data_IF_521880592801
#
_entry.id   IF_521880592801
#
_cell.length_a   1.000
_cell.length_b   1.000
_cell.length_c   1.000
_cell.angle_alpha   90.00
_cell.angle_beta   90.00
_cell.angle_gamma   90.00
#
_symmetry.space_group_name_H-M   'P 1'
#
loop_
_entity.id
_entity.type
_entity.pdbx_description
1 polymer ?
#
# COMPACT_ATOMS: atom_id res chain seq x y z
N UNK A 1 -11.24 7.64 -18.85
CA UNK A 1 -10.13 7.87 -17.92
C UNK A 1 -8.49 8.18 -18.44
N UNK A 2 -8.34 9.65 -17.83
CA UNK A 2 -7.22 10.42 -18.19
C UNK A 2 -5.99 9.52 -17.99
N UNK A 3 -5.27 9.18 -18.59
CA UNK A 3 -3.97 8.39 -18.67
C UNK A 3 -2.90 9.75 -17.61
N UNK A 4 -2.26 9.11 -16.76
CA UNK A 4 -1.70 9.56 -15.62
C UNK A 4 -0.26 9.54 -16.13
N UNK A 5 0.81 10.52 -16.36
CA UNK A 5 2.07 9.97 -17.10
C UNK A 5 3.04 9.75 -15.96
N UNK A 6 3.71 8.49 -16.25
CA UNK A 6 5.14 8.53 -15.25
C UNK A 6 6.05 9.29 -14.90
N UNK A 7 6.47 9.04 -13.61
CA UNK A 7 7.29 9.87 -13.12
C UNK A 7 8.31 9.52 -11.76
N UNK A 8 9.43 9.78 -11.32
CA UNK A 8 9.81 9.00 -10.30
C UNK A 8 9.52 8.93 -9.04
N UNK A 9 8.44 8.14 -9.02
CA UNK A 9 7.33 8.42 -7.78
C UNK A 9 6.69 6.55 -7.67
N UNK A 10 5.92 6.46 -6.81
CA UNK A 10 5.63 5.04 -6.59
C UNK A 10 3.94 5.22 -6.87
N UNK A 11 3.36 5.93 -7.45
CA UNK A 11 1.88 6.17 -7.77
C UNK A 11 1.71 5.14 -9.09
N UNK A 12 2.87 5.48 -9.96
CA UNK A 12 2.65 3.97 -10.97
C UNK A 12 4.00 3.25 -10.73
N UNK A 13 3.34 2.01 -11.03
CA UNK A 13 3.82 0.70 -10.88
C UNK A 13 3.87 0.11 -12.09
N UNK A 14 5.47 -0.66 -12.20
CA UNK A 14 5.18 -2.01 -13.54
C UNK A 14 4.76 -3.37 -12.89
N UNK A 15 3.63 -3.93 -13.30
CA UNK A 15 3.44 -4.98 -12.72
C UNK A 15 3.04 -5.73 -14.35
N UNK A 16 3.80 -7.18 -13.52
CA UNK A 16 3.73 -8.60 -15.09
C UNK A 16 2.23 -8.99 -15.35
N UNK A 17 2.11 -8.84 -16.42
CA UNK A 17 0.98 -9.23 -17.48
C UNK A 17 1.05 -11.13 -17.42
N UNK A 18 2.03 -11.49 -17.59
CA UNK A 18 2.69 -12.94 -17.09
C UNK A 18 3.64 -12.85 -16.42
N UNK A 19 3.09 -14.14 -15.32
CA UNK A 19 4.32 -14.33 -14.43
C UNK A 19 5.77 -14.34 -15.17
N UNK A 20 6.39 -14.50 -13.96
CA UNK A 20 8.20 -14.41 -14.49
C UNK A 20 8.32 -15.85 -14.59
N UNK A 21 9.04 -16.94 -16.01
CA UNK A 21 9.20 -18.19 -15.48
C UNK A 21 10.72 -18.04 -14.99
N UNK A 22 11.03 -18.35 -14.05
CA UNK A 22 12.37 -18.16 -13.37
C UNK A 22 12.98 -19.88 -13.33
N UNK A 23 14.09 -20.19 -13.08
CA UNK A 23 14.42 -21.60 -12.67
C UNK A 23 14.67 -21.30 -10.90
N UNK A 24 14.45 -22.54 -10.45
CA UNK A 24 14.29 -22.25 -8.89
C UNK A 24 14.98 -23.38 -8.54
N UNK A 25 16.08 -23.64 -7.42
CA UNK A 25 16.68 -24.84 -7.11
C UNK A 25 15.31 -25.69 -6.11
N UNK A 26 15.14 -26.92 -6.39
CA UNK A 26 14.07 -27.66 -5.58
C UNK A 26 15.27 -28.70 -5.45
N UNK A 27 15.84 -28.96 -4.67
CA UNK A 27 16.72 -29.95 -4.15
C UNK A 27 17.67 -29.86 -5.28
N UNK A 28 17.93 -31.02 -6.14
CA UNK A 28 18.99 -31.25 -6.99
C UNK A 28 18.83 -30.92 -8.36
N UNK A 29 17.14 -30.57 -8.57
CA UNK A 29 16.38 -30.30 -9.94
C UNK A 29 16.20 -28.53 -9.80
N UNK A 30 16.51 -28.27 -10.67
CA UNK A 30 15.78 -26.74 -11.41
C UNK A 30 14.75 -26.20 -12.02
N UNK A 31 13.70 -26.98 -11.67
CA UNK A 31 12.48 -26.59 -12.26
C UNK A 31 11.88 -24.97 -12.75
N UNK A 32 11.42 -25.00 -14.17
CA UNK A 32 10.63 -23.66 -14.41
C UNK A 32 9.24 -23.04 -13.38
N UNK A 33 9.80 -22.41 -12.88
CA UNK A 33 8.60 -21.62 -11.59
C UNK A 33 7.61 -20.22 -12.21
N UNK A 34 6.66 -19.95 -11.90
CA UNK A 34 5.77 -18.74 -12.02
C UNK A 34 6.04 -18.09 -11.12
N UNK A 35 6.68 -16.71 -11.02
CA UNK A 35 6.59 -15.63 -9.99
C UNK A 35 6.29 -14.28 -10.48
N UNK A 36 5.09 -14.17 -10.05
CA UNK A 36 4.80 -12.15 -10.22
C UNK A 36 5.69 -11.23 -10.30
N UNK A 37 5.87 -10.43 -10.54
CA UNK A 37 6.79 -8.88 -10.95
C UNK A 37 6.13 -8.07 -10.84
N UNK A 38 6.60 -7.13 -9.40
CA UNK A 38 6.42 -6.24 -9.64
C UNK A 38 7.39 -5.00 -9.20
N UNK A 39 7.43 -3.90 -9.70
CA UNK A 39 7.96 -2.77 -9.58
C UNK A 39 7.62 -1.54 -9.75
N UNK A 40 7.86 -0.30 -8.48
CA UNK A 40 7.88 1.28 -8.81
C UNK A 40 9.02 1.76 -9.13
N UNK A 41 8.11 2.73 -9.96
CA UNK A 41 9.17 4.03 -10.62
C UNK A 41 10.02 4.88 -9.80
N UNK A 42 9.84 5.17 -8.18
CA UNK A 42 10.67 5.88 -7.06
C UNK A 42 12.36 5.63 -7.43
N UNK A 43 12.88 4.19 -7.75
CA UNK A 43 14.31 3.91 -7.84
C UNK A 43 14.15 3.72 -9.70
N UNK A 44 13.53 5.00 -10.36
CA UNK A 44 14.06 5.15 -11.58
C UNK A 44 15.25 5.70 -11.82
N UNK A 45 16.34 5.25 -12.56
CA UNK A 45 17.61 5.92 -13.30
C UNK A 45 17.07 6.21 -14.32
N UNK A 46 18.33 7.57 -15.22
CA UNK A 46 17.96 8.04 -16.12
C UNK A 46 16.51 8.66 -16.72
N UNK A 47 16.18 9.45 -15.53
CA UNK A 47 15.24 10.48 -15.57
C UNK A 47 15.14 12.12 -16.81
N UNK A 48 14.47 12.69 -16.45
CA UNK A 48 14.70 13.99 -17.31
C UNK A 48 14.14 14.62 -15.87
N UNK A 49 15.25 15.63 -15.16
CA UNK A 49 14.96 16.41 -14.48
C UNK A 49 14.09 17.92 -14.54
N UNK A 50 14.12 18.37 -15.50
CA UNK A 50 13.76 19.06 -16.12
C UNK A 50 11.90 19.68 -16.26
N UNK A 51 11.44 18.73 -16.12
CA UNK A 51 10.18 18.37 -16.42
C UNK A 51 9.76 17.45 -15.43
N UNK A 52 8.78 18.09 -14.45
CA UNK A 52 7.92 17.42 -13.27
C UNK A 52 6.75 17.10 -13.39
N UNK A 53 6.58 15.99 -12.94
CA UNK A 53 4.73 16.01 -12.95
C UNK A 53 4.73 15.92 -11.50
N UNK A 54 3.63 16.95 -10.90
CA UNK A 54 3.20 16.79 -9.56
C UNK A 54 4.35 16.87 -8.80
N UNK A 55 5.54 17.64 -9.29
CA UNK A 55 6.77 17.64 -8.22
C UNK A 55 7.98 16.50 -8.55
N UNK A 56 7.50 15.53 -9.05
CA UNK A 56 8.62 14.36 -9.12
C UNK A 56 9.07 14.27 -10.67
N UNK A 57 10.45 14.49 -11.35
CA UNK A 57 11.06 14.45 -12.32
C UNK A 57 10.22 13.47 -13.78
N UNK A 58 9.93 13.52 -14.69
CA UNK A 58 9.53 12.67 -15.95
C UNK A 58 10.28 11.75 -16.24
N UNK A 59 9.40 10.46 -16.21
CA UNK A 59 9.93 9.15 -16.64
C UNK A 59 9.91 8.80 -18.00
N UNK A 60 10.53 8.70 -19.30
CA UNK A 60 10.62 8.58 -20.69
C UNK A 60 11.13 7.54 -21.09
N UNK A 61 10.42 6.81 -22.34
CA UNK A 61 10.66 5.95 -23.55
C UNK A 61 11.77 6.16 -23.71
N UNK A 62 12.81 4.71 -24.00
CA UNK A 62 14.18 4.73 -24.21
C UNK A 62 15.78 5.74 -23.20
N UNK A 63 15.59 6.45 -21.95
CA UNK A 63 16.03 6.65 -20.97
C UNK A 63 16.04 6.34 -19.65
N UNK A 64 14.88 6.18 -19.58
CA UNK A 64 14.81 6.33 -17.97
C UNK A 64 14.32 4.40 -18.25
N UNK A 65 14.86 3.66 -16.85
CA UNK A 65 15.01 2.40 -16.57
C UNK A 65 15.06 2.48 -15.13
N UNK A 66 14.40 1.05 -14.49
CA UNK A 66 14.51 0.75 -12.72
C UNK A 66 15.16 -0.47 -13.18
N UNK A 67 16.50 -0.41 -12.62
CA UNK A 67 17.79 -1.26 -12.31
C UNK A 67 17.34 -2.49 -11.73
N UNK A 68 16.39 -2.69 -11.12
CA UNK A 68 15.72 -4.15 -10.36
C UNK A 68 14.30 -4.36 -10.10
N UNK A 69 13.79 -5.11 -10.09
CA UNK A 69 12.32 -5.41 -10.12
C UNK A 69 12.27 -6.44 -8.58
N UNK A 70 11.15 -6.56 -7.80
CA UNK A 70 10.75 -7.08 -7.05
C UNK A 70 9.51 -8.40 -7.41
N UNK A 71 9.94 -9.68 -6.34
CA UNK A 71 8.78 -11.18 -6.73
C UNK A 71 9.66 -11.94 -6.84
N UNK A 72 10.74 -11.99 -7.74
CA UNK A 72 11.23 -13.49 -8.64
C UNK A 72 12.38 -13.94 -7.55
N UNK A 73 12.65 -13.27 -6.42
CA UNK A 73 14.11 -13.48 -5.91
C UNK A 73 14.39 -14.93 -5.25
N UNK A 74 13.07 -15.85 -5.22
CA UNK A 74 13.38 -17.17 -5.35
C UNK A 74 13.58 -18.17 -6.60
N UNK A 75 13.28 -17.53 -7.36
CA UNK A 75 14.44 -17.93 -9.03
C UNK A 75 15.41 -18.02 -8.98
N UNK A 76 16.65 -18.24 -7.95
CA UNK A 76 17.92 -18.06 -7.70
C UNK A 76 18.67 -18.11 -8.97
N UNK A 77 18.20 -19.14 -9.99
CA UNK A 77 18.84 -19.62 -10.58
C UNK A 77 18.79 -18.87 -12.13
N UNK A 78 17.29 -17.86 -12.24
CA UNK A 78 17.29 -16.98 -13.23
C UNK A 78 16.39 -17.03 -13.86
N UNK A 79 15.93 -16.11 -14.58
CA UNK A 79 14.62 -16.28 -15.69
C UNK A 79 15.26 -17.42 -16.52
N UNK A 80 14.35 -17.96 -17.26
CA UNK A 80 14.36 -18.98 -18.54
C UNK A 80 14.61 -18.54 -20.04
N UNK A 81 14.14 -16.89 -19.99
CA UNK A 81 14.30 -15.83 -21.64
C UNK A 81 15.88 -15.55 -20.63
N UNK A 82 15.84 -14.58 -19.34
CA UNK A 82 16.50 -13.81 -19.50
C UNK A 82 18.11 -13.90 -18.46
N UNK A 83 17.90 -15.50 -18.16
CA UNK A 83 19.02 -15.66 -17.10
C UNK A 83 19.06 -14.98 -16.05
N UNK A 84 18.39 -13.45 -15.56
CA UNK A 84 18.38 -12.68 -14.65
C UNK A 84 17.33 -13.19 -13.49
N UNK A 85 17.68 -12.98 -12.24
CA UNK A 85 16.70 -12.89 -11.33
C UNK A 85 16.59 -11.09 -10.86
N UNK A 86 15.60 -10.63 -10.63
CA UNK A 86 15.15 -9.05 -9.97
C UNK A 86 16.17 -8.24 -11.12
N UNK A 87 16.09 -8.55 -12.93
CA UNK A 87 16.79 -7.70 -13.13
C UNK A 87 16.20 -6.46 -13.67
N UNK A 88 16.52 -5.98 -14.41
CA UNK A 88 15.95 -4.25 -15.21
C UNK A 88 14.20 -4.60 -15.69
N UNK A 89 13.66 -3.32 -15.07
CA UNK A 89 12.53 -3.25 -15.82
C UNK A 89 12.64 -2.17 -16.97
N UNK A 90 11.91 -2.22 -18.37
CA UNK A 90 12.20 -1.38 -19.50
C UNK A 90 10.98 -0.82 -19.99
N UNK A 91 10.08 0.16 -20.42
CA UNK A 91 9.39 0.66 -21.33
C UNK A 91 9.68 0.28 -22.86
N UNK A 92 8.58 -0.35 -23.05
CA UNK A 92 8.63 -0.84 -25.17
C UNK A 92 8.00 0.52 -25.39
N UNK A 93 7.01 0.82 -25.22
CA UNK A 93 6.18 1.55 -25.86
C UNK A 93 5.33 3.10 -24.80
N UNK A 94 5.69 4.21 -25.60
CA UNK A 94 5.26 5.66 -24.90
C UNK A 94 3.62 6.01 -26.01
N UNK A 95 4.00 7.25 -25.36
CA UNK A 95 2.97 8.13 -26.13
C UNK A 95 3.38 8.69 -27.16
N UNK A 96 2.59 8.51 -28.68
CA UNK A 96 2.63 8.68 -30.26
C UNK A 96 2.77 10.76 -30.35
N UNK A 97 2.00 10.89 -28.84
CA UNK A 97 1.98 12.76 -29.51
C UNK A 97 2.84 13.70 -28.51
N UNK A 98 3.15 12.90 -27.16
CA UNK A 98 3.53 14.06 -26.25
C UNK A 98 5.05 12.89 -25.51
N UNK A 99 6.01 14.30 -26.34
CA UNK A 99 7.49 13.78 -25.70
C UNK A 99 8.05 14.89 -24.89
N UNK A 100 8.82 14.10 -24.07
CA UNK A 100 9.72 15.21 -22.89
C UNK A 100 11.24 14.70 -23.15
N UNK A 101 11.85 16.07 -23.94
CA UNK A 101 12.98 16.01 -23.70
C UNK A 101 13.52 15.14 -25.61
N UNK A 102 12.14 15.11 -26.36
CA UNK A 102 12.67 14.32 -27.61
C UNK A 102 11.92 13.14 -27.39
N UNK A 103 11.89 12.26 -26.35
CA UNK A 103 11.39 10.92 -25.74
C UNK A 103 9.93 10.77 -25.69
N UNK A 104 9.57 9.81 -26.08
CA UNK A 104 8.00 9.85 -25.86
C UNK A 104 7.41 9.63 -24.14
N UNK A 105 6.88 10.44 -23.63
CA UNK A 105 6.18 10.21 -22.51
C UNK A 105 5.51 8.88 -21.77
N UNK A 106 6.00 8.09 -20.94
CA UNK A 106 5.18 6.86 -20.64
C UNK A 106 4.19 7.01 -19.62
N UNK A 107 3.31 5.94 -20.15
CA UNK A 107 1.66 6.67 -19.20
C UNK A 107 1.41 5.39 -18.77
N UNK A 108 0.40 5.50 -17.88
CA UNK A 108 -0.72 4.34 -17.24
C UNK A 108 -1.14 3.03 -19.01
N UNK A 109 -0.81 2.08 -18.98
CA UNK A 109 -1.30 1.28 -19.89
C UNK A 109 -0.09 1.22 -21.05
N UNK A 110 0.96 1.58 -20.62
CA UNK A 110 1.84 1.79 -21.60
C UNK A 110 2.13 0.22 -21.08
N UNK A 111 2.94 -0.11 -21.71
CA UNK A 111 3.58 -1.66 -21.62
C UNK A 111 4.88 -1.73 -21.69
N UNK A 112 5.79 -2.80 -20.77
CA UNK A 112 6.82 -2.80 -20.49
C UNK A 112 7.71 -4.05 -20.50
N UNK A 113 8.80 -4.25 -20.38
CA UNK A 113 9.39 -5.74 -20.27
C UNK A 113 10.01 -5.95 -19.14
N UNK A 114 10.04 -6.53 -18.16
CA UNK A 114 10.18 -6.78 -16.94
C UNK A 114 11.31 -8.21 -16.48
N UNK A 115 12.38 -7.93 -15.39
CA UNK A 115 13.49 -8.81 -15.29
C UNK A 115 14.47 -8.91 -16.66
N UNK A 116 14.52 -7.99 -17.51
CA UNK A 116 15.73 -8.08 -18.82
C UNK A 116 14.85 -8.67 -19.40
N UNK A 117 13.39 -8.40 -19.85
CA UNK A 117 12.81 -9.54 -21.17
C UNK A 117 12.19 -10.65 -20.50
N UNK A 118 12.19 -11.09 -19.53
CA UNK A 118 11.89 -12.48 -19.01
C UNK A 118 10.20 -12.60 -18.94
N UNK A 119 9.82 -11.44 -18.97
CA UNK A 119 8.00 -11.17 -18.44
C UNK A 119 7.52 -10.01 -19.53
N UNK A 120 6.50 -10.00 -19.85
CA UNK A 120 5.91 -8.72 -20.11
C UNK A 120 5.28 -7.77 -19.10
N UNK A 121 5.29 -6.45 -18.85
CA UNK A 121 4.43 -5.95 -17.98
C UNK A 121 3.72 -4.62 -18.88
N UNK A 122 3.05 -4.11 -17.97
CA UNK A 122 2.23 -2.76 -17.99
C UNK A 122 2.59 -1.46 -16.27
N UNK A 123 2.38 -0.67 -17.01
CA UNK A 123 2.39 0.25 -16.17
C UNK A 123 0.94 0.90 -15.83
N UNK A 124 0.34 0.63 -13.71
CA UNK A 124 -0.90 0.61 -14.09
C UNK A 124 -0.45 1.18 -12.69
N UNK A 125 -1.51 2.36 -12.18
CA UNK A 125 -1.56 3.03 -11.10
C UNK A 125 -1.62 2.25 -9.91
N UNK A 126 -1.26 2.50 -8.73
CA UNK A 126 -1.58 1.76 -7.65
C UNK A 126 -2.22 3.18 -6.74
N UNK A 127 -3.02 3.91 -7.53
CA UNK A 127 -4.10 4.61 -6.55
C UNK A 127 -5.62 3.46 -6.32
N UNK A 128 -5.89 2.78 -5.19
CA UNK A 128 -7.29 2.76 -5.12
C UNK A 128 -7.57 3.90 -5.49
N UNK A 129 -9.01 3.25 -6.10
CA UNK A 129 -10.14 5.29 -6.27
C UNK A 129 -10.22 5.62 -5.00
N UNK A 130 -9.26 6.48 -4.71
CA UNK A 130 -9.93 7.65 -3.97
C UNK A 130 -10.78 8.65 -4.55
N UNK A 131 -12.25 8.23 -4.08
CA UNK A 131 -13.58 8.88 -3.55
C UNK A 131 -12.55 10.10 -3.33
N UNK A 132 -12.63 11.21 -4.22
CA UNK A 132 -12.51 12.40 -3.80
C UNK A 132 -12.03 13.13 -2.69
N UNK A 133 -11.12 12.70 -1.90
CA UNK A 133 -11.06 13.22 -0.32
C UNK A 133 -10.33 11.95 0.71
N UNK A 134 -9.79 10.55 0.02
CA UNK A 134 -9.08 9.94 0.83
C UNK A 134 -7.61 10.11 0.89
N UNK A 135 -6.67 10.81 1.68
CA UNK A 135 -5.51 10.77 1.99
C UNK A 135 -5.10 9.64 2.07
N UNK A 136 -3.54 9.33 1.13
CA UNK A 136 -3.19 8.07 1.12
C UNK A 136 -2.71 7.65 2.33
N UNK A 137 -2.25 6.59 2.80
CA UNK A 137 -1.60 6.35 4.08
C UNK A 137 0.35 6.61 3.83
N UNK A 138 -0.24 8.20 4.58
CA UNK A 138 1.22 8.67 5.43
C UNK A 138 0.91 8.26 6.82
N UNK A 139 1.52 7.81 7.50
CA UNK A 139 1.58 8.11 9.10
C UNK A 139 2.00 9.69 8.84
N UNK A 140 0.84 10.49 9.50
CA UNK A 140 1.20 11.74 9.76
C UNK A 140 0.13 11.95 10.91
N UNK A 141 0.30 11.86 12.13
CA UNK A 141 -0.41 11.96 13.55
C UNK A 141 -0.86 13.82 13.58
N UNK A 142 -1.27 14.22 12.72
CA UNK A 142 -1.64 15.33 12.69
C UNK A 142 -3.71 15.55 12.80
N UNK A 143 -4.25 15.25 13.31
CA UNK A 143 -5.30 15.30 13.93
C UNK A 143 -5.85 17.09 12.98
N UNK A 144 -6.03 16.83 12.19
CA UNK A 144 -6.82 18.13 11.52
C UNK A 144 -7.89 18.69 11.95
N UNK A 145 -8.62 18.13 13.21
CA UNK A 145 -9.57 18.99 14.14
C UNK A 145 -8.93 19.07 15.43
N UNK A 146 -9.28 21.24 15.04
CA UNK A 146 -8.85 22.05 16.25
C UNK A 146 -9.32 20.94 17.50
N UNK A 147 -8.36 21.45 18.69
CA UNK A 147 -8.95 21.33 19.86
C UNK A 147 -10.58 21.93 20.36
N UNK A 148 -11.44 21.84 20.49
CA UNK A 148 -12.30 21.66 20.62
C UNK A 148 -12.63 22.56 22.10
N UNK A 149 -12.43 23.82 21.96
CA UNK A 149 -12.31 24.58 23.45
C UNK A 149 -13.87 25.55 23.87
N UNK A 150 -14.29 25.20 24.63
CA UNK A 150 -16.18 25.83 25.00
C UNK A 150 -15.41 27.36 25.67
N UNK A 151 -15.65 28.15 24.53
CA UNK A 151 -15.60 29.64 24.62
C UNK A 151 -16.93 30.52 25.26
N UNK A 152 -18.09 29.72 25.83
CA UNK A 152 -19.29 29.84 26.56
C UNK A 152 -19.32 29.52 27.72
N UNK A 153 -20.12 29.98 29.13
CA UNK A 153 -20.36 29.08 30.29
C UNK A 153 -21.07 27.92 29.98
N UNK A 154 -22.11 28.25 29.20
CA UNK A 154 -23.04 27.43 28.77
C UNK A 154 -22.73 26.12 28.09
N UNK A 155 -21.46 25.76 26.95
CA UNK A 155 -20.94 24.85 26.13
C UNK A 155 -20.08 24.40 27.26
N UNK A 156 -19.58 24.23 28.70
CA UNK A 156 -18.76 23.60 29.29
C UNK A 156 -19.75 22.73 30.11
N UNK A 157 -20.99 22.95 30.74
CA UNK A 157 -22.16 22.17 31.23
C UNK A 157 -22.31 21.05 30.00
N UNK A 158 -22.53 21.13 28.75
CA UNK A 158 -22.65 20.51 27.78
C UNK A 158 -21.54 19.26 27.68
N UNK A 159 -20.43 19.69 27.53
CA UNK A 159 -19.33 18.70 27.01
C UNK A 159 -18.97 17.97 28.49
N UNK A 160 -19.00 18.85 29.85
CA UNK A 160 -18.93 17.76 31.69
C UNK A 160 -19.93 16.92 31.33
N UNK A 161 -20.96 17.22 30.92
CA UNK A 161 -22.36 15.97 30.94
C UNK A 161 -22.30 14.74 30.60
N UNK A 162 -21.49 15.27 29.02
CA UNK A 162 -21.39 14.56 28.22
C UNK A 162 -20.21 13.49 28.09
N UNK A 163 -19.18 14.26 28.51
CA UNK A 163 -17.71 13.83 28.80
C UNK A 163 -17.77 12.16 29.49
N UNK A 164 -18.73 11.76 30.19
CA UNK A 164 -19.29 10.90 30.79
C UNK A 164 -20.02 9.73 30.10
N UNK A 165 -20.21 9.84 29.00
CA UNK A 165 -21.02 9.15 27.98
C UNK A 165 -19.97 8.46 26.76
N UNK A 166 -19.28 8.75 26.44
CA UNK A 166 -18.22 8.53 25.41
C UNK A 166 -16.55 8.49 25.82
N UNK A 167 -16.24 7.39 26.52
CA UNK A 167 -15.23 6.89 26.52
C UNK A 167 -15.08 5.66 25.63
N UNK A 168 -14.64 5.77 24.58
CA UNK A 168 -14.21 4.38 23.92
C UNK A 168 -13.77 3.22 24.17
N UNK A 169 -14.76 2.30 23.84
CA UNK A 169 -13.98 0.66 24.29
C UNK A 169 -13.27 -0.19 24.03
N UNK A 170 -11.81 0.67 24.27
CA UNK A 170 -10.58 0.59 23.84
C UNK A 170 -9.33 0.76 25.23
N UNK A 171 -10.23 1.75 26.28
CA UNK A 171 -8.82 1.93 27.01
C UNK A 171 -9.22 1.34 28.68
N UNK A 172 -9.21 -0.38 28.46
CA UNK A 172 -9.47 -0.74 29.54
C UNK A 172 -8.34 -1.76 29.71
N UNK A 173 -7.04 -2.17 28.47
CA UNK A 173 -6.32 -2.99 28.12
C UNK A 173 -5.40 -2.99 29.54
N UNK A 174 -5.19 -2.12 29.91
CA UNK A 174 -4.08 -2.33 30.87
C UNK A 174 -4.29 -1.06 32.14
N UNK A 175 -3.86 -1.80 33.61
CA UNK A 175 -3.91 -1.26 34.78
C UNK A 175 -5.22 -1.08 35.42
N UNK A 176 -5.75 -2.03 36.24
CA UNK A 176 -5.79 -2.52 37.75
C UNK A 176 -7.01 -1.85 38.05
N UNK A 177 -8.00 -0.90 37.40
CA UNK A 177 -9.12 -0.14 37.62
C UNK A 177 -10.15 -0.87 37.31
N UNK A 178 -10.63 -1.75 37.35
CA UNK A 178 -11.87 -2.57 37.06
C UNK A 178 -12.54 -2.52 38.26
N UNK A 179 -11.98 -1.97 39.53
CA UNK A 179 -12.78 -1.58 40.78
C UNK A 179 -13.66 -0.72 41.30
N UNK A 180 -13.78 -0.04 40.04
CA UNK A 180 -14.37 1.74 39.95
C UNK A 180 -15.60 1.34 38.91
N UNK A 181 -15.67 0.01 38.27
CA UNK A 181 -17.08 -0.16 38.06
C UNK A 181 -18.39 -0.80 38.59
N UNK A 182 -18.31 -1.31 40.03
CA UNK A 182 -18.83 -1.72 41.04
C UNK A 182 -19.83 -0.88 41.89
N UNK A 183 -19.33 0.31 41.81
CA UNK A 183 -20.02 1.39 42.10
C UNK A 183 -21.32 1.97 41.65
N UNK A 184 -20.97 2.08 40.06
CA UNK A 184 -22.23 2.85 39.08
C UNK A 184 -23.05 1.93 39.18
N UNK A 185 -22.80 0.55 38.91
CA UNK A 185 -24.26 -0.54 38.65
C UNK A 185 -25.61 -0.97 39.90
N UNK A 186 -25.10 -0.33 40.87
CA UNK A 186 -25.86 -0.29 41.97
C UNK A 186 -26.90 0.66 42.13
N UNK A 187 -26.97 1.54 41.40
CA UNK A 187 -28.28 2.90 40.99
C UNK A 187 -28.95 2.67 40.22
N UNK A 188 -28.91 1.46 39.23
CA UNK A 188 -29.80 1.28 38.46
C UNK A 188 -30.29 -0.10 37.99
N UNK A 189 -30.61 -0.58 39.07
CA UNK A 189 -31.89 -1.63 39.14
C UNK A 189 -31.89 -2.69 38.75
N UNK A 190 -30.95 -3.23 37.85
CA UNK A 190 -31.06 -4.11 36.50
C UNK A 190 -30.31 -5.26 37.19
N UNK A 191 -31.27 -6.44 37.59
CA UNK A 191 -30.49 -7.63 38.14
C UNK A 191 -30.48 -8.21 36.75
N UNK A 192 -29.06 -9.28 37.37
CA UNK A 192 -28.63 -10.17 36.21
C UNK A 192 -29.26 -11.15 36.24
N UNK A 193 -29.61 -11.56 35.09
CA UNK A 193 -29.70 -13.48 34.70
C UNK A 193 -28.85 -14.11 34.96
N UNK A 194 -29.02 -15.34 35.78
CA UNK A 194 -27.80 -15.68 35.69
C UNK A 194 -27.01 -16.92 33.95
N UNK A 195 -25.64 -16.36 33.98
CA UNK A 195 -25.24 -16.97 32.91
C UNK A 195 -25.08 -18.29 32.81
N UNK A 196 -24.95 -19.34 31.94
CA UNK A 196 -24.32 -20.36 32.12
C UNK A 196 -22.90 -20.89 31.96
N UNK A 197 -22.09 -21.44 32.46
CA UNK A 197 -20.65 -21.32 32.49
C UNK A 197 -20.43 -21.85 31.42
N UNK A 198 -19.65 -21.54 30.29
CA UNK A 198 -18.59 -22.28 29.75
C UNK A 198 -17.37 -22.38 29.70
N UNK A 199 -17.39 -23.49 30.28
CA UNK A 199 -16.09 -24.55 30.63
C UNK A 199 -15.10 -25.17 29.57
N UNK A 200 -14.06 -24.56 29.52
CA UNK A 200 -13.48 -24.78 27.88
C UNK A 200 -12.65 -26.18 28.34
N UNK A 201 -12.52 -27.41 27.64
CA UNK A 201 -11.83 -28.30 27.38
C UNK A 201 -11.54 -29.89 27.66
N UNK A 202 -12.45 -30.58 26.58
CA UNK A 202 -11.54 -32.21 26.78
C UNK A 202 -11.68 -32.30 25.21
N UNK A 203 -10.21 -32.76 25.01
CA UNK A 203 -9.76 -33.46 23.46
C UNK A 203 -10.90 -34.44 23.23
N UNK A 204 -11.11 -34.56 22.14
CA UNK A 204 -12.18 -35.63 21.22
C UNK A 204 -11.37 -36.98 21.10
N UNK A 205 -12.38 -38.04 21.54
CA UNK A 205 -12.48 -39.13 20.77
C UNK A 205 -14.01 -39.26 20.20
#
# INVERSE_FOLDING_TARGET
>A
MGKIGARQNGSLKAVSTAPSINKTPVGNSTPPLPYPVTQDLGSSVGIVPNVRFNGDPAYVLDKSTQPKCTGDAPGSCGGVKSGTTSGEVKPVRGSSNMRISGKPVIRQGDPCTMNSGNCPGIYITTQVPHIFGSVGSSASSASSSPPIQPETPAELSFLSSAGNAAVPMGEYANTGKLMALAGVAAGAGVAPHPAADFVPGTKGA
#
